data_IF_552822009095
#
_entry.id   IF_552822009095
#
_cell.length_a   1.000
_cell.length_b   1.000
_cell.length_c   1.000
_cell.angle_alpha   90.00
_cell.angle_beta   90.00
_cell.angle_gamma   90.00
#
_symmetry.space_group_name_H-M   'P 1'
#
loop_
_entity.id
_entity.type
_entity.pdbx_description
1 polymer ?
#
# COMPACT_ATOMS: atom_id res chain seq x y z
N UNK A 1 -7.93 -12.56 -15.80
CA UNK A 1 -7.58 -11.24 -15.22
C UNK A 1 -6.26 -12.01 -14.99
N UNK A 2 -5.34 -11.02 -15.43
CA UNK A 2 -3.67 -11.00 -14.36
C UNK A 2 -4.11 -10.76 -12.67
N UNK A 3 -3.06 -11.21 -12.08
CA UNK A 3 -3.01 -10.86 -10.70
C UNK A 3 -2.66 -9.79 -10.43
N UNK A 4 -1.98 -8.54 -11.28
CA UNK A 4 -1.92 -7.35 -11.39
C UNK A 4 -3.47 -6.99 -10.86
N UNK A 5 -4.85 -7.14 -12.01
CA UNK A 5 -5.64 -6.84 -12.81
C UNK A 5 -6.56 -6.96 -11.37
N UNK A 6 -6.64 -8.26 -10.78
CA UNK A 6 -7.30 -8.27 -9.42
C UNK A 6 -7.09 -7.37 -8.23
N UNK A 7 -5.35 -6.82 -8.09
CA UNK A 7 -4.82 -6.41 -7.55
C UNK A 7 -5.32 -5.26 -7.32
N UNK A 8 -5.12 -4.28 -8.83
CA UNK A 8 -6.41 -3.11 -8.70
C UNK A 8 -7.32 -2.89 -8.28
N UNK A 9 -7.80 -4.11 -9.12
CA UNK A 9 -9.61 -3.95 -9.01
C UNK A 9 -10.30 -4.22 -7.43
N UNK A 10 -9.04 -4.61 -6.60
CA UNK A 10 -9.30 -4.19 -4.89
C UNK A 10 -8.85 -3.29 -4.19
N UNK A 11 -7.89 -2.91 -4.92
CA UNK A 11 -7.60 -1.67 -4.41
C UNK A 11 -8.53 -0.29 -4.61
N UNK A 12 -8.92 -0.51 -5.71
CA UNK A 12 -10.21 0.57 -6.37
C UNK A 12 -11.43 0.15 -5.44
N UNK A 13 -12.19 -0.99 -5.38
CA UNK A 13 -13.00 -1.54 -4.45
C UNK A 13 -12.68 -0.57 -2.74
N UNK A 14 -12.05 -1.29 -2.23
CA UNK A 14 -11.24 -0.53 -1.11
C UNK A 14 -11.34 0.86 -0.69
N UNK A 15 -11.12 1.12 -1.95
CA UNK A 15 -10.85 3.26 -2.06
C UNK A 15 -12.13 3.29 -2.05
N UNK A 16 -13.22 2.98 -2.66
CA UNK A 16 -14.56 3.51 -2.66
C UNK A 16 -14.95 3.14 -1.69
N UNK A 17 -15.31 2.18 -0.84
CA UNK A 17 -15.42 1.71 0.57
C UNK A 17 -15.17 2.68 1.44
N UNK A 18 -13.95 3.01 1.51
CA UNK A 18 -13.20 4.34 2.33
C UNK A 18 -13.61 5.41 2.52
N UNK A 19 -13.87 5.72 0.91
CA UNK A 19 -14.88 7.05 0.45
C UNK A 19 -16.48 7.16 1.33
N UNK A 20 -16.69 5.99 1.59
CA UNK A 20 -18.20 6.13 1.55
C UNK A 20 -18.15 5.54 3.13
N UNK A 21 -17.24 5.49 3.42
CA UNK A 21 -17.55 5.27 4.90
C UNK A 21 -16.67 6.74 5.87
N UNK A 22 -15.64 7.58 5.29
CA UNK A 22 -15.12 8.52 5.96
C UNK A 22 -14.83 10.09 5.18
N UNK A 23 -14.80 10.62 6.43
CA UNK A 23 -14.90 11.91 4.87
C UNK A 23 -13.71 12.29 4.32
N UNK A 24 -13.34 12.83 3.51
CA UNK A 24 -12.40 12.66 2.18
C UNK A 24 -10.69 12.60 3.00
N UNK A 25 -10.64 13.27 3.68
CA UNK A 25 -9.10 13.75 4.37
C UNK A 25 -8.76 12.71 5.08
N UNK A 26 -10.13 11.69 5.87
CA UNK A 26 -9.62 10.99 6.67
C UNK A 26 -9.87 9.68 5.83
N UNK A 27 -10.45 8.80 4.50
CA UNK A 27 -10.22 8.47 3.69
C UNK A 27 -8.66 8.44 3.40
N UNK A 28 -8.48 9.29 3.10
CA UNK A 28 -6.72 9.73 2.55
C UNK A 28 -5.32 9.84 3.45
N UNK A 29 -5.85 9.57 4.42
CA UNK A 29 -5.21 9.88 6.05
C UNK A 29 -4.96 8.05 5.82
N UNK A 30 -6.07 7.42 5.94
CA UNK A 30 -5.94 5.86 6.01
C UNK A 30 -5.08 5.53 4.54
N UNK A 31 -5.62 5.76 3.43
CA UNK A 31 -5.09 5.40 2.32
C UNK A 31 -3.68 5.64 2.02
N UNK A 32 -3.15 6.75 2.72
CA UNK A 32 -1.31 6.60 2.86
C UNK A 32 -0.83 6.41 4.44
N UNK A 33 -1.42 6.92 5.20
CA UNK A 33 -1.43 6.43 7.16
C UNK A 33 -1.07 5.09 7.10
N UNK A 34 -2.04 4.23 6.60
CA UNK A 34 -1.84 2.78 6.88
C UNK A 34 -0.46 1.92 6.10
N UNK A 35 -0.63 2.03 4.90
CA UNK A 35 1.31 1.90 4.78
C UNK A 35 2.42 2.30 5.07
N UNK A 36 2.54 3.53 5.61
CA UNK A 36 3.14 3.89 6.05
C UNK A 36 3.33 3.58 7.66
N UNK A 37 2.66 3.13 8.76
CA UNK A 37 2.61 2.97 9.54
C UNK A 37 2.91 1.58 9.83
N UNK A 38 2.40 0.50 9.01
CA UNK A 38 2.96 -0.48 8.28
C UNK A 38 4.54 -0.82 8.22
N UNK A 39 5.02 0.00 7.67
CA UNK A 39 6.45 0.20 7.03
C UNK A 39 7.45 0.33 8.44
N UNK A 40 6.82 1.49 9.24
CA UNK A 40 7.76 1.66 10.17
C UNK A 40 7.36 0.54 11.39
N UNK A 41 6.27 0.21 11.78
CA UNK A 41 6.43 -1.31 12.46
C UNK A 41 7.24 -2.44 11.95
N UNK A 42 7.81 -2.30 10.80
CA UNK A 42 8.25 -3.28 10.16
C UNK A 42 10.04 -3.64 10.85
N UNK A 43 10.71 -4.70 11.40
CA UNK A 43 11.51 -5.03 11.92
C UNK A 43 13.12 -4.19 10.67
N UNK A 44 14.11 -3.26 11.54
CA UNK A 44 15.23 -3.41 10.62
C UNK A 44 15.40 -4.25 9.45
N UNK A 45 15.38 -5.90 9.66
CA UNK A 45 16.04 -6.80 9.02
C UNK A 45 14.53 -6.47 7.77
N UNK A 46 13.69 -6.54 8.03
CA UNK A 46 12.32 -6.74 7.23
C UNK A 46 12.36 -5.61 6.12
N UNK A 47 12.93 -4.04 7.27
CA UNK A 47 12.42 -3.07 5.81
C UNK A 47 13.69 -2.85 5.05
N UNK A 48 15.26 -3.64 5.52
CA UNK A 48 16.49 -3.40 4.91
C UNK A 48 16.04 -4.63 3.48
N UNK A 49 15.38 -5.70 3.72
CA UNK A 49 14.93 -6.41 2.75
C UNK A 49 14.47 -5.99 1.60
N UNK A 50 13.20 -5.34 2.00
CA UNK A 50 12.27 -4.49 1.01
C UNK A 50 13.31 -3.56 0.44
N UNK A 51 13.53 -2.96 0.87
CA UNK A 51 14.50 -1.98 0.20
C UNK A 51 15.52 -2.74 -0.79
N UNK A 52 15.95 -3.67 -0.23
CA UNK A 52 17.43 -4.10 -0.92
C UNK A 52 16.71 -5.30 -2.10
N UNK A 53 14.58 -5.29 -2.03
CA UNK A 53 14.00 -6.11 -3.36
C UNK A 53 14.13 -4.96 -4.21
N UNK A 54 13.98 -3.93 -3.77
CA UNK A 54 13.05 -2.41 -4.54
C UNK A 54 14.14 -1.93 -5.57
N UNK A 55 15.43 -1.86 -4.91
CA UNK A 55 16.40 -1.43 -5.59
C UNK A 55 17.11 -2.37 -6.68
N UNK A 56 16.76 -3.75 -6.97
CA UNK A 56 17.02 -4.77 -8.08
C UNK A 56 15.91 -4.65 -9.01
N UNK A 57 14.35 -4.02 -8.92
CA UNK A 57 13.39 -3.53 -9.81
C UNK A 57 13.37 -2.31 -10.60
N UNK A 58 14.53 -1.48 -10.21
CA UNK A 58 14.74 -0.26 -10.43
C UNK A 58 15.45 -0.63 -11.64
N UNK A 59 16.50 -1.08 -11.68
CA UNK A 59 17.77 -1.60 -12.75
C UNK A 59 17.13 -2.40 -13.31
N UNK A 60 16.22 -2.97 -14.16
CA UNK A 60 15.82 -4.44 -14.75
C UNK A 60 14.21 -3.80 -15.50
#
# INVERSE_FOLDING_TARGET
>A
MSTRAKVAAGGVVAGVILLWLLPFWAALLVMVGVPVGAYLLLDPSQRRRLRGVSRKQLGR
#
